data_IF_214835658661
#
_entry.id   IF_214835658661
#
_cell.length_a   1.000
_cell.length_b   1.000
_cell.length_c   1.000
_cell.angle_alpha   90.00
_cell.angle_beta   90.00
_cell.angle_gamma   90.00
#
_symmetry.space_group_name_H-M   'P 1'
#
loop_
_entity.id
_entity.type
_entity.pdbx_description
1 polymer ?
#
# COMPACT_ATOMS: atom_id res chain seq x y z
N UNK A 1 35.11 13.88 47.31
CA UNK A 1 35.03 12.45 48.03
C UNK A 1 34.80 11.96 47.05
N UNK A 2 35.42 10.45 46.48
CA UNK A 2 34.36 9.75 46.57
C UNK A 2 34.31 9.50 43.96
N UNK A 3 35.30 8.90 43.62
CA UNK A 3 35.26 7.22 43.06
C UNK A 3 34.24 6.68 42.62
N UNK A 4 34.10 6.70 40.74
CA UNK A 4 35.12 5.54 40.28
C UNK A 4 33.83 4.14 40.11
N UNK A 5 33.56 4.16 38.84
CA UNK A 5 33.64 2.70 38.02
C UNK A 5 33.14 2.68 36.86
N UNK A 6 33.63 2.40 35.71
CA UNK A 6 34.16 1.55 34.74
C UNK A 6 33.17 1.14 33.82
N UNK A 7 33.57 1.07 32.44
CA UNK A 7 33.54 0.45 31.19
C UNK A 7 32.80 -1.51 31.99
N UNK A 8 32.02 -1.74 30.82
CA UNK A 8 32.07 -3.16 30.61
C UNK A 8 30.81 -3.80 29.38
N UNK A 9 31.14 -4.22 28.40
CA UNK A 9 30.55 -5.49 28.07
C UNK A 9 29.51 -4.97 26.59
N UNK A 10 30.13 -4.46 25.08
CA UNK A 10 30.10 -4.96 24.25
C UNK A 10 30.35 -6.84 24.56
N UNK A 11 29.47 -7.18 23.41
CA UNK A 11 29.46 -8.85 22.92
C UNK A 11 28.50 -10.04 23.08
N UNK A 12 28.38 -10.08 21.99
CA UNK A 12 28.00 -11.91 21.98
C UNK A 12 26.78 -12.34 22.27
N UNK A 13 25.96 -12.75 21.91
CA UNK A 13 25.18 -14.17 21.75
C UNK A 13 24.46 -13.68 20.79
N UNK A 14 24.14 -13.90 19.06
CA UNK A 14 23.72 -15.02 18.04
C UNK A 14 23.80 -16.09 18.42
N UNK A 15 23.10 -17.12 18.95
CA UNK A 15 22.60 -18.51 18.76
C UNK A 15 21.98 -19.27 19.87
N UNK A 16 21.02 -20.31 19.01
CA UNK A 16 20.52 -21.31 19.63
C UNK A 16 18.93 -21.29 20.52
N UNK A 17 17.61 -21.51 19.27
CA UNK A 17 16.99 -22.26 20.06
C UNK A 17 16.37 -22.89 19.16
N UNK A 18 17.05 -24.60 19.15
CA UNK A 18 16.46 -25.74 18.85
C UNK A 18 17.47 -26.67 19.48
N UNK A 19 17.09 -26.80 20.65
CA UNK A 19 17.49 -28.19 21.45
C UNK A 19 16.09 -28.65 22.44
N UNK A 20 15.10 -29.60 21.35
CA UNK A 20 14.28 -30.28 22.08
C UNK A 20 13.89 -31.75 21.23
N UNK A 21 15.34 -32.88 21.09
CA UNK A 21 15.04 -34.20 20.97
C UNK A 21 15.64 -35.00 22.21
N UNK A 22 14.78 -35.46 22.70
CA UNK A 22 14.88 -36.55 23.91
C UNK A 22 15.36 -37.86 23.58
N UNK A 23 16.15 -37.91 24.30
CA UNK A 23 16.94 -39.49 25.13
C UNK A 23 15.94 -39.76 25.54
N UNK A 24 15.15 -40.96 25.48
CA UNK A 24 15.27 -42.32 27.01
C UNK A 24 15.62 -43.28 26.28
N UNK A 25 16.41 -44.26 26.96
CA UNK A 25 16.62 -45.69 26.24
C UNK A 25 16.99 -46.34 27.49
N UNK A 26 15.90 -47.45 27.88
CA UNK A 26 16.28 -48.21 28.69
C UNK A 26 15.80 -49.27 28.78
N UNK A 27 15.97 -50.83 28.06
CA UNK A 27 16.51 -51.84 28.97
C UNK A 27 14.99 -52.76 29.32
N UNK A 28 14.94 -53.96 29.16
CA UNK A 28 15.52 -55.28 29.18
C UNK A 28 14.95 -56.27 29.15
N UNK A 29 15.30 -57.52 28.27
CA UNK A 29 15.11 -58.98 28.42
C UNK A 29 14.09 -59.81 28.11
N UNK A 30 13.60 -60.71 27.50
CA UNK A 30 13.73 -62.01 27.87
C UNK A 30 13.15 -63.00 26.43
N UNK A 31 14.59 -64.02 26.12
CA UNK A 31 14.18 -65.53 25.92
C UNK A 31 13.73 -65.48 24.57
N UNK A 32 14.06 -66.51 23.80
CA UNK A 32 14.06 -66.63 22.81
C UNK A 32 12.60 -68.07 22.49
N UNK A 33 11.77 -68.78 22.02
CA UNK A 33 12.33 -69.67 20.81
C UNK A 33 12.44 -69.77 19.36
N UNK A 34 13.19 -70.24 18.40
CA UNK A 34 13.18 -70.69 16.86
C UNK A 34 11.98 -70.54 16.45
N UNK A 35 11.28 -69.99 15.45
CA UNK A 35 10.18 -70.26 14.41
C UNK A 35 10.64 -70.67 13.07
N UNK A 36 10.24 -71.40 12.20
CA UNK A 36 10.25 -72.06 11.06
C UNK A 36 10.20 -71.28 9.70
N UNK A 37 11.28 -71.29 8.89
CA UNK A 37 11.85 -70.35 7.78
C UNK A 37 9.95 -70.97 6.99
N UNK A 38 9.53 -69.99 7.20
CA UNK A 38 8.48 -69.55 5.80
C UNK A 38 8.85 -68.90 4.66
N UNK A 39 8.40 -70.23 3.53
CA UNK A 39 8.88 -69.76 2.33
C UNK A 39 8.26 -68.60 2.43
N UNK A 40 8.82 -67.49 2.28
CA UNK A 40 8.01 -66.29 1.07
C UNK A 40 8.15 -66.79 -0.29
N UNK A 41 6.61 -67.17 -0.52
CA UNK A 41 5.85 -66.92 -1.39
C UNK A 41 5.87 -65.46 -2.26
N UNK A 42 6.81 -65.30 -3.19
CA UNK A 42 6.35 -63.64 -3.64
C UNK A 42 5.17 -63.23 -4.09
N UNK A 43 4.32 -62.41 -3.21
CA UNK A 43 3.26 -62.16 -4.30
C UNK A 43 3.60 -61.53 -5.38
N UNK A 44 2.98 -61.61 -6.54
CA UNK A 44 3.09 -60.42 -7.45
C UNK A 44 3.16 -59.35 -7.60
N UNK A 45 3.94 -58.44 -8.05
CA UNK A 45 3.90 -57.08 -8.15
C UNK A 45 2.89 -56.68 -8.20
N UNK A 46 1.87 -56.12 -7.96
CA UNK A 46 0.43 -55.12 -8.13
C UNK A 46 1.29 -54.36 -9.35
N UNK A 47 0.97 -55.00 -10.31
CA UNK A 47 1.34 -53.69 -11.40
C UNK A 47 0.33 -52.67 -11.20
N UNK A 48 1.47 -51.68 -10.68
CA UNK A 48 0.28 -50.17 -10.76
C UNK A 48 0.65 -49.55 -12.45
N UNK A 49 -0.51 -50.24 -12.32
CA UNK A 49 -1.44 -49.39 -13.80
C UNK A 49 -1.43 -47.52 -13.69
N UNK A 50 0.03 -47.40 -14.65
CA UNK A 50 0.22 -46.16 -15.29
C UNK A 50 -0.97 -45.42 -15.90
N UNK A 51 -1.79 -45.51 -15.09
CA UNK A 51 -3.00 -44.31 -15.63
C UNK A 51 -2.54 -43.36 -16.44
N UNK A 52 -1.85 -43.43 -17.66
CA UNK A 52 -1.66 -42.27 -18.48
C UNK A 52 -2.94 -41.28 -18.46
N UNK A 53 -2.76 -40.10 -18.87
CA UNK A 53 -3.50 -38.94 -19.14
C UNK A 53 -4.51 -38.74 -20.11
N UNK A 54 -5.55 -38.90 -19.94
CA UNK A 54 -6.60 -39.00 -20.94
C UNK A 54 -6.44 -37.27 -21.50
N UNK A 55 -6.45 -37.27 -23.17
CA UNK A 55 -6.30 -36.35 -23.99
C UNK A 55 -7.94 -35.63 -23.27
N UNK A 56 -8.79 -36.07 -23.14
CA UNK A 56 -10.03 -35.56 -22.29
C UNK A 56 -9.84 -35.00 -21.22
N UNK A 57 -8.75 -35.05 -20.56
CA UNK A 57 -8.78 -34.53 -18.85
C UNK A 57 -8.06 -33.27 -19.33
N UNK A 58 -6.90 -33.12 -20.70
CA UNK A 58 -6.28 -31.98 -21.33
C UNK A 58 -6.86 -31.13 -21.94
N UNK A 59 -7.98 -31.84 -22.34
CA UNK A 59 -8.98 -30.73 -22.76
C UNK A 59 -9.70 -29.49 -22.05
N UNK A 60 -10.74 -30.63 -20.75
CA UNK A 60 -11.55 -29.75 -20.47
C UNK A 60 -10.35 -28.77 -19.16
N UNK A 61 -9.29 -28.85 -18.96
CA UNK A 61 -8.71 -28.27 -17.91
C UNK A 61 -8.02 -27.18 -19.08
N UNK A 62 -7.68 -26.99 -20.25
CA UNK A 62 -7.18 -25.77 -21.21
C UNK A 62 -8.79 -24.50 -21.63
N UNK A 63 -9.99 -25.83 -21.70
CA UNK A 63 -11.31 -25.18 -21.57
C UNK A 63 -11.44 -24.24 -20.51
N UNK A 64 -11.56 -24.61 -19.42
CA UNK A 64 -11.48 -24.19 -17.95
C UNK A 64 -10.57 -22.80 -17.49
N UNK A 65 -8.93 -23.28 -18.45
CA UNK A 65 -7.95 -21.76 -17.98
C UNK A 65 -8.50 -21.30 -19.49
N UNK A 66 -8.89 -20.92 -20.35
CA UNK A 66 -9.40 -20.24 -21.47
C UNK A 66 -10.86 -19.17 -20.93
N UNK A 67 -11.35 -20.00 -19.94
CA UNK A 67 -12.68 -19.45 -19.83
C UNK A 67 -12.36 -18.28 -19.10
N UNK A 68 -11.21 -18.74 -17.40
CA UNK A 68 -11.29 -18.26 -16.21
C UNK A 68 -10.62 -16.81 -17.47
N UNK A 69 -9.58 -17.15 -18.06
CA UNK A 69 -8.78 -16.03 -18.60
C UNK A 69 -9.40 -15.04 -18.89
N UNK A 70 -10.28 -15.17 -19.88
CA UNK A 70 -11.32 -14.70 -20.50
C UNK A 70 -12.12 -13.20 -19.64
N UNK A 71 -12.41 -14.21 -18.65
CA UNK A 71 -13.17 -13.01 -17.69
C UNK A 71 -12.38 -12.56 -16.23
N UNK A 72 -11.48 -12.34 -16.61
CA UNK A 72 -10.83 -11.98 -15.38
C UNK A 72 -10.34 -10.56 -15.71
N UNK A 73 -10.48 -10.02 -16.64
CA UNK A 73 -9.53 -8.31 -16.85
C UNK A 73 -10.75 -7.38 -16.57
N UNK A 74 -12.43 -8.04 -16.65
CA UNK A 74 -13.35 -7.16 -16.27
C UNK A 74 -14.06 -6.71 -14.91
N UNK A 75 -13.54 -7.07 -14.22
CA UNK A 75 -13.74 -6.79 -12.70
C UNK A 75 -12.89 -5.24 -12.36
N UNK A 76 -11.83 -5.32 -13.09
CA UNK A 76 -10.82 -4.17 -11.99
C UNK A 76 -10.75 -3.17 -12.68
N UNK A 77 -11.42 -2.72 -13.46
CA UNK A 77 -11.84 -1.39 -14.18
C UNK A 77 -12.73 -0.21 -13.34
N UNK A 78 -14.10 -1.09 -13.22
CA UNK A 78 -14.71 -0.11 -12.06
C UNK A 78 -14.22 0.44 -11.01
N UNK A 79 -13.40 -0.77 -9.90
CA UNK A 79 -13.04 -0.21 -8.93
C UNK A 79 -11.99 0.53 -8.95
N UNK A 80 -11.40 1.27 -10.08
CA UNK A 80 -10.08 1.47 -9.92
C UNK A 80 -10.45 3.21 -10.37
N UNK A 81 -11.86 3.45 -10.76
CA UNK A 81 -12.16 4.78 -10.72
C UNK A 81 -13.05 5.16 -9.94
N UNK A 82 -13.43 4.55 -9.02
CA UNK A 82 -14.03 5.56 -7.61
C UNK A 82 -12.64 5.43 -6.62
N UNK A 83 -11.99 4.45 -6.97
CA UNK A 83 -10.65 4.65 -5.81
C UNK A 83 -9.86 6.33 -6.47
N UNK A 84 -9.71 6.01 -7.44
CA UNK A 84 -9.20 7.49 -8.00
C UNK A 84 -10.00 8.63 -7.64
N UNK A 85 -11.34 9.08 -7.57
CA UNK A 85 -11.89 9.42 -7.21
C UNK A 85 -11.88 10.58 -5.78
N UNK A 86 -11.71 8.95 -5.27
CA UNK A 86 -11.27 9.10 -3.55
C UNK A 86 -10.30 9.38 -2.74
N UNK A 87 -9.14 9.10 -3.82
CA UNK A 87 -8.05 9.60 -3.25
C UNK A 87 -7.82 10.45 -3.94
N UNK A 88 -8.34 11.63 -5.13
CA UNK A 88 -8.39 12.55 -5.14
C UNK A 88 -9.52 13.85 -3.98
N UNK A 89 -10.51 13.61 -3.51
CA UNK A 89 -10.86 14.10 -2.42
C UNK A 89 -10.36 13.86 -1.01
N UNK A 90 -9.34 12.83 -0.89
CA UNK A 90 -8.52 12.92 -0.22
C UNK A 90 -7.32 13.86 -0.22
N UNK A 91 -7.24 14.02 -1.17
CA UNK A 91 -5.42 14.82 -1.60
C UNK A 91 -5.99 16.45 -1.23
N UNK A 92 -7.37 16.79 -1.88
CA UNK A 92 -8.04 17.88 -1.64
C UNK A 92 -8.26 18.49 -0.03
N UNK A 93 -8.66 17.35 0.83
CA UNK A 93 -8.64 17.54 1.99
C UNK A 93 -7.37 17.63 3.05
N UNK A 94 -6.17 17.53 2.15
CA UNK A 94 -4.97 17.17 2.55
C UNK A 94 -4.65 19.16 3.28
N UNK A 95 -5.08 19.75 1.39
CA UNK A 95 -4.68 21.11 1.36
C UNK A 95 -5.22 22.20 2.52
N UNK A 96 -6.15 21.46 3.09
CA UNK A 96 -7.30 22.27 4.11
C UNK A 96 -6.19 22.85 5.14
N UNK A 97 -5.57 21.76 5.73
CA UNK A 97 -4.88 22.48 6.93
C UNK A 97 -3.55 23.20 6.36
N UNK A 98 -3.22 23.19 5.36
CA UNK A 98 -1.45 23.72 4.83
C UNK A 98 -2.29 25.81 4.41
N UNK A 99 -3.46 25.61 4.00
CA UNK A 99 -3.87 26.89 3.25
C UNK A 99 -4.41 27.53 4.51
N UNK A 100 -4.86 27.43 5.55
CA UNK A 100 -5.42 27.74 6.77
C UNK A 100 -4.34 28.47 7.74
N UNK A 101 -2.79 27.68 8.19
CA UNK A 101 -1.87 27.74 8.25
C UNK A 101 -1.17 29.02 7.76
N UNK A 102 -1.13 28.84 6.56
CA UNK A 102 -0.55 30.11 5.66
C UNK A 102 -1.20 31.32 5.93
N UNK A 103 -2.33 31.43 5.89
CA UNK A 103 -3.56 32.56 6.39
C UNK A 103 -3.27 33.29 7.80
N UNK A 104 -2.87 32.41 8.96
CA UNK A 104 -2.73 32.28 10.61
C UNK A 104 -1.47 33.09 10.20
N UNK A 105 -0.53 32.39 9.50
CA UNK A 105 0.71 33.00 10.00
C UNK A 105 1.01 34.96 8.60
N UNK A 106 0.45 34.65 7.46
CA UNK A 106 0.93 35.81 6.60
C UNK A 106 -0.25 36.49 6.76
N UNK A 107 -1.45 36.31 7.28
CA UNK A 107 -2.88 37.15 7.68
C UNK A 107 -3.60 37.24 5.88
N UNK A 108 -3.25 36.63 5.35
CA UNK A 108 -4.28 36.50 3.78
C UNK A 108 -4.41 34.85 3.60
N UNK A 109 -4.58 34.48 2.15
CA UNK A 109 -4.56 33.15 1.07
C UNK A 109 -3.97 33.21 0.60
N UNK A 110 -3.59 32.45 -0.06
CA UNK A 110 -2.40 32.65 -1.65
C UNK A 110 -3.29 33.82 -2.53
N UNK A 111 -2.97 34.20 -3.28
CA UNK A 111 -3.50 34.67 -4.87
C UNK A 111 -3.51 33.93 -5.64
N UNK A 112 -4.73 33.82 -6.56
CA UNK A 112 -4.43 32.90 -7.98
C UNK A 112 -3.43 33.00 -8.33
N UNK A 113 -2.49 34.22 -8.63
CA UNK A 113 -1.39 34.06 -9.14
C UNK A 113 -0.47 33.26 -9.13
N UNK A 114 -0.21 32.91 -7.25
CA UNK A 114 0.48 32.37 -7.06
C UNK A 114 0.24 30.84 -6.21
N UNK A 115 -1.00 30.62 -6.41
CA UNK A 115 -1.82 29.43 -6.29
C UNK A 115 -1.27 28.59 -5.54
N UNK A 116 -1.34 27.04 -5.07
CA UNK A 116 -0.91 26.02 -4.37
C UNK A 116 0.77 26.29 -3.90
N UNK A 117 1.50 26.71 -4.65
CA UNK A 117 3.30 26.95 -4.71
C UNK A 117 3.30 27.45 -3.76
N UNK A 118 2.29 28.66 -3.01
CA UNK A 118 2.55 29.69 -2.18
C UNK A 118 2.87 28.84 -0.99
N UNK A 119 2.39 27.25 -0.73
CA UNK A 119 2.35 26.68 0.35
C UNK A 119 3.59 25.50 0.31
N UNK A 120 4.65 25.75 -1.24
CA UNK A 120 5.58 25.45 -0.67
C UNK A 120 6.97 26.00 -0.44
N UNK A 121 7.07 27.15 -1.25
CA UNK A 121 7.56 28.51 -1.77
C UNK A 121 7.33 29.82 -1.32
N UNK A 122 8.19 31.07 -0.40
CA UNK A 122 7.98 31.83 -0.11
C UNK A 122 7.34 32.39 -1.63
N UNK A 123 6.22 33.10 -1.47
CA UNK A 123 5.92 33.86 -2.99
C UNK A 123 6.49 35.07 -2.35
N UNK A 124 7.27 35.44 -3.41
CA UNK A 124 8.01 36.75 -4.18
C UNK A 124 7.04 37.92 -3.95
N UNK A 125 5.46 37.51 -4.07
CA UNK A 125 4.60 38.88 -3.95
C UNK A 125 4.30 39.09 -2.82
N UNK A 126 4.82 38.61 -1.66
CA UNK A 126 4.75 38.74 -0.12
C UNK A 126 5.38 40.17 0.01
N UNK A 127 4.13 41.00 1.03
CA UNK A 127 4.52 42.55 1.34
C UNK A 127 5.77 41.94 2.27
N UNK A 128 5.71 41.01 3.28
CA UNK A 128 6.40 40.75 4.10
C UNK A 128 6.86 39.02 4.46
N UNK A 129 8.28 38.96 3.50
CA UNK A 129 8.18 37.76 3.63
C UNK A 129 8.97 36.88 5.46
N UNK A 130 9.17 37.60 6.12
CA UNK A 130 9.59 37.02 6.97
C UNK A 130 8.59 36.38 8.10
N UNK A 131 6.81 36.79 7.61
CA UNK A 131 5.86 35.93 8.34
C UNK A 131 5.61 34.86 7.61
N UNK A 132 6.49 34.49 6.69
CA UNK A 132 6.03 33.36 6.06
C UNK A 132 7.30 32.17 7.24
N UNK A 133 6.13 30.97 7.52
CA UNK A 133 7.08 30.15 8.07
C UNK A 133 6.75 28.73 7.51
N UNK A 134 6.98 28.95 6.21
CA UNK A 134 6.45 27.45 5.06
C UNK A 134 8.06 26.46 5.25
N UNK A 135 7.92 25.36 4.49
CA UNK A 135 6.63 24.87 3.86
C UNK A 135 5.67 24.41 5.08
N UNK A 136 4.51 24.94 4.19
CA UNK A 136 3.12 24.27 4.83
C UNK A 136 2.67 22.85 4.50
N UNK A 137 3.13 22.30 3.72
CA UNK A 137 3.24 21.06 3.20
C UNK A 137 4.29 20.26 3.01
N UNK A 138 3.99 19.20 3.61
CA UNK A 138 5.71 18.07 3.60
C UNK A 138 6.41 17.26 2.56
N UNK A 139 5.63 17.60 1.39
CA UNK A 139 5.93 17.10 0.24
C UNK A 139 6.92 18.16 -0.76
N UNK A 140 7.81 17.71 -1.39
CA UNK A 140 8.41 18.88 -1.81
C UNK A 140 8.41 19.45 -2.90
N UNK A 141 6.71 18.94 -3.82
CA UNK A 141 6.33 18.61 -4.71
C UNK A 141 4.51 18.42 -4.52
N UNK A 142 3.55 19.77 -5.41
CA UNK A 142 2.28 19.20 -5.20
C UNK A 142 1.87 17.92 -6.16
N UNK A 143 1.78 17.04 -5.68
CA UNK A 143 1.19 15.69 -6.75
C UNK A 143 0.45 16.23 -7.63
N UNK A 144 0.40 15.51 -8.86
CA UNK A 144 -0.95 15.98 -9.74
C UNK A 144 -1.92 15.17 -9.05
N UNK A 145 -3.31 15.20 -10.03
CA UNK A 145 -4.30 14.57 -9.00
C UNK A 145 -4.06 13.02 -9.92
N UNK A 146 -5.16 12.27 -9.44
CA UNK A 146 -5.32 10.38 -10.15
C UNK A 146 -5.01 10.45 -11.68
N UNK A 147 -5.43 11.69 -12.49
CA UNK A 147 -5.35 11.36 -13.98
C UNK A 147 -4.24 12.65 -14.58
N UNK A 148 -3.47 12.69 -13.74
CA UNK A 148 -2.06 13.81 -14.01
C UNK A 148 -2.43 15.09 -13.96
N UNK A 149 -3.35 15.33 -13.75
CA UNK A 149 -4.02 17.39 -14.60
C UNK A 149 -3.58 18.09 -12.93
N UNK A 150 -2.79 19.30 -12.80
CA UNK A 150 -2.74 19.77 -11.79
C UNK A 150 -3.77 20.18 -11.50
N UNK A 151 -4.29 20.20 -9.81
CA UNK A 151 -5.29 20.76 -9.09
C UNK A 151 -5.43 22.43 -9.04
N UNK A 152 -6.38 22.65 -9.18
CA UNK A 152 -6.84 24.44 -9.20
C UNK A 152 -7.30 24.69 -8.23
N UNK A 153 -6.98 26.07 -7.72
CA UNK A 153 -7.06 26.99 -6.76
C UNK A 153 -7.97 28.45 -6.87
N UNK A 154 -8.53 28.42 -6.15
CA UNK A 154 -9.19 30.10 -6.28
C UNK A 154 -9.41 30.16 -4.77
N UNK A 155 -9.28 31.56 -4.81
CA UNK A 155 -9.97 32.56 -3.18
C UNK A 155 -10.32 33.88 -3.98
N UNK A 156 -11.79 34.39 -3.52
CA UNK A 156 -12.68 33.79 -2.91
C UNK A 156 -13.33 32.59 -3.55
N UNK A 157 -13.75 31.19 -3.15
CA UNK A 157 -14.47 30.42 -3.77
C UNK A 157 -15.74 30.96 -4.17
N UNK A 158 -15.51 29.82 -5.31
CA UNK A 158 -16.75 30.55 -6.73
C UNK A 158 -18.14 29.80 -6.97
N UNK A 159 -18.19 28.09 -6.47
CA UNK A 159 -19.00 27.09 -5.97
C UNK A 159 -19.84 26.88 -4.38
N UNK A 160 -19.08 27.37 -3.85
CA UNK A 160 -19.65 27.68 -2.73
C UNK A 160 -19.48 28.79 -1.59
N UNK A 161 -20.17 29.17 -0.83
CA UNK A 161 -19.59 30.37 0.18
C UNK A 161 -18.82 29.91 0.71
N UNK A 162 -17.46 29.30 0.58
CA UNK A 162 -16.23 29.11 1.01
C UNK A 162 -15.12 30.36 0.59
N UNK A 163 -14.22 30.43 1.24
CA UNK A 163 -13.33 31.92 0.95
C UNK A 163 -12.00 30.86 0.52
N UNK A 164 -11.75 29.74 -0.26
CA UNK A 164 -11.38 29.42 -0.73
C UNK A 164 -12.16 28.15 -1.51
N UNK A 165 -11.31 27.97 -2.73
CA UNK A 165 -11.67 25.99 -2.95
C UNK A 165 -10.58 25.48 -3.91
N UNK A 166 -10.28 24.34 -3.67
CA UNK A 166 -9.45 23.46 -4.26
C UNK A 166 -10.05 22.33 -5.02
N UNK A 167 -9.97 21.94 -6.44
CA UNK A 167 -10.45 21.24 -6.72
C UNK A 167 -9.65 20.30 -7.89
N UNK A 168 -9.89 19.32 -8.45
CA UNK A 168 -9.43 18.46 -9.76
C UNK A 168 -10.33 18.36 -10.31
N UNK A 169 -9.48 18.82 -12.25
CA UNK A 169 -10.34 18.55 -13.17
C UNK A 169 -11.15 17.01 -13.82
N UNK A 170 -10.87 15.90 -13.17
CA UNK A 170 -11.27 14.53 -12.76
C UNK A 170 -10.99 14.20 -13.90
N UNK A 171 -11.42 12.81 -14.81
CA UNK A 171 -11.24 12.22 -15.82
C UNK A 171 -11.12 12.76 -17.37
N UNK A 172 -12.07 14.20 -17.70
CA UNK A 172 -11.69 14.87 -18.88
C UNK A 172 -10.64 15.19 -18.90
N UNK A 173 -10.21 16.14 -17.50
CA UNK A 173 -9.13 17.32 -17.37
C UNK A 173 -9.68 18.23 -17.61
N UNK A 174 -10.65 18.53 -17.49
CA UNK A 174 -12.05 20.15 -18.43
C UNK A 174 -12.48 20.69 -17.13
N UNK A 175 -11.85 21.81 -17.28
CA UNK A 175 -12.41 22.44 -15.97
C UNK A 175 -13.95 23.48 -15.88
N UNK A 176 -14.55 22.82 -15.03
CA UNK A 176 -16.32 23.34 -14.91
C UNK A 176 -17.16 22.02 -15.40
N UNK A 177 -16.66 20.74 -15.62
CA UNK A 177 -17.70 20.09 -16.05
C UNK A 177 -18.38 19.19 -14.82
N UNK A 178 -19.32 18.16 -14.74
CA UNK A 178 -19.70 17.90 -13.72
C UNK A 178 -19.26 16.67 -12.93
N UNK A 179 -17.98 16.44 -13.45
CA UNK A 179 -17.18 15.20 -13.13
C UNK A 179 -15.52 15.93 -12.82
N UNK A 180 -15.89 17.09 -11.98
CA UNK A 180 -14.87 17.60 -11.32
C UNK A 180 -15.37 17.31 -9.91
N UNK A 181 -14.12 17.40 -9.42
CA UNK A 181 -13.94 16.80 -7.92
C UNK A 181 -13.39 17.84 -6.83
N UNK A 182 -14.55 18.46 -6.18
CA UNK A 182 -13.64 19.91 -5.19
C UNK A 182 -14.24 19.79 -4.00
N UNK A 183 -13.50 20.99 -3.25
CA UNK A 183 -13.61 20.93 -1.88
C UNK A 183 -14.86 21.61 -1.54
N UNK A 184 -15.86 21.53 -2.23
CA UNK A 184 -17.29 22.06 -1.84
C UNK A 184 -17.73 20.48 -1.76
N UNK A 185 -17.81 19.60 -2.34
CA UNK A 185 -18.29 18.47 -2.00
C UNK A 185 -18.46 17.67 -0.75
N UNK A 186 -18.88 17.95 -0.30
CA UNK A 186 -19.21 17.57 1.36
C UNK A 186 -19.57 15.72 1.13
#
# INVERSE_FOLDING_TARGET
MSRNNRVGCAEVAFRLSQRHNQQYNHRLFLRTPMRPSRSFRASPPFRRDRAGFTLTEVMIVLVILMTIAGVGILAIGRSMESARKREAAIKIGEFKTPIEMFRLHVGRLPLVDEGLEALLVCPGTLPIPEKWEGPYLSISAIPPDPWGNPYQYVAPGTHSNSEWEVWSLGPNGVDGDEDDIGSWQR
#
